data_IF_950979986910
#
_entry.id   IF_950979986910
#
_cell.length_a   1.000
_cell.length_b   1.000
_cell.length_c   1.000
_cell.angle_alpha   90.00
_cell.angle_beta   90.00
_cell.angle_gamma   90.00
#
_symmetry.space_group_name_H-M   'P 1'
#
loop_
_entity.id
_entity.type
_entity.pdbx_description
1 polymer ?
#
# COMPACT_ATOMS: atom_id res chain seq x y z
N UNK A 1 -26.96 -24.81 3.83
CA UNK A 1 -26.09 -24.84 3.54
C UNK A 1 -25.47 -24.10 1.87
N UNK A 2 -24.65 -23.16 1.72
CA UNK A 2 -23.90 -22.30 2.84
C UNK A 2 -24.21 -20.54 2.02
N UNK A 3 -24.89 -19.43 2.36
CA UNK A 3 -23.50 -18.46 3.22
C UNK A 3 -22.79 -18.52 2.30
N UNK A 4 -22.57 -17.62 1.61
CA UNK A 4 -21.55 -16.68 1.16
C UNK A 4 -21.72 -15.69 0.92
N UNK A 5 -21.77 -14.36 2.47
CA UNK A 5 -21.70 -13.11 2.73
C UNK A 5 -21.24 -12.23 1.55
N UNK A 6 -21.61 -12.12 0.36
CA UNK A 6 -20.36 -10.94 -0.04
C UNK A 6 -20.16 -10.00 1.14
N UNK A 7 -19.16 -9.87 1.33
CA UNK A 7 -18.50 -8.71 2.04
C UNK A 7 -19.05 -7.28 1.57
N UNK A 8 -20.04 -6.59 2.32
CA UNK A 8 -20.53 -5.25 1.46
C UNK A 8 -19.44 -4.46 2.04
N UNK A 9 -18.11 -4.22 0.71
CA UNK A 9 -17.41 -3.09 1.21
C UNK A 9 -18.37 -2.12 0.94
N UNK A 10 -18.72 -1.40 1.78
CA UNK A 10 -19.25 0.15 2.61
C UNK A 10 -19.07 0.99 2.19
N UNK A 11 -19.28 1.34 0.47
CA UNK A 11 -18.73 2.50 -0.43
C UNK A 11 -19.22 3.76 0.77
N UNK A 12 -18.57 4.09 1.82
CA UNK A 12 -18.86 5.08 2.83
C UNK A 12 -18.43 6.25 1.28
N UNK A 13 -20.02 7.24 0.90
CA UNK A 13 -19.03 7.61 -0.20
C UNK A 13 -17.91 8.63 0.64
N UNK A 14 -16.93 8.57 0.31
CA UNK A 14 -15.80 9.58 0.80
C UNK A 14 -16.28 10.64 0.60
N UNK A 15 -16.34 11.88 1.14
CA UNK A 15 -16.91 12.79 0.55
C UNK A 15 -16.03 13.93 0.14
N UNK A 16 -15.95 14.05 -1.21
CA UNK A 16 -15.21 14.84 -2.38
C UNK A 16 -14.73 16.09 -1.51
N UNK A 17 -13.72 15.91 -1.02
CA UNK A 17 -13.23 16.76 -0.13
C UNK A 17 -12.64 17.90 -1.47
N UNK A 18 -13.32 19.07 -1.69
CA UNK A 18 -12.77 20.22 -2.82
C UNK A 18 -11.67 21.40 -1.88
N UNK A 19 -10.83 20.74 -1.01
CA UNK A 19 -9.81 21.15 -0.54
C UNK A 19 -8.68 20.36 -0.30
N UNK A 20 -7.51 21.37 0.25
CA UNK A 20 -6.33 20.41 0.49
C UNK A 20 -6.40 19.09 1.46
N UNK A 21 -5.85 18.45 1.20
CA UNK A 21 -6.06 17.35 2.23
C UNK A 21 -5.67 17.27 3.51
N UNK A 22 -6.29 16.69 4.76
CA UNK A 22 -6.24 17.01 6.28
C UNK A 22 -5.38 15.58 5.96
N UNK A 23 -3.96 16.23 6.63
CA UNK A 23 -2.89 14.76 6.90
C UNK A 23 -3.19 14.85 8.85
N UNK A 24 -3.80 15.40 9.48
CA UNK A 24 -3.74 14.99 10.92
C UNK A 24 -4.93 14.88 11.56
N UNK A 25 -5.96 14.30 10.54
CA UNK A 25 -7.51 14.43 10.37
C UNK A 25 -7.82 12.70 11.04
N UNK A 26 -9.00 12.13 11.79
CA UNK A 26 -9.13 10.69 11.75
C UNK A 26 -9.46 10.36 10.31
N UNK A 27 -10.11 10.78 9.54
CA UNK A 27 -10.25 10.20 8.34
C UNK A 27 -9.17 10.00 7.72
N UNK A 28 -7.85 10.94 7.76
CA UNK A 28 -6.60 10.34 7.14
C UNK A 28 -6.13 9.04 7.95
N UNK A 29 -6.27 8.80 8.99
CA UNK A 29 -5.60 7.75 9.90
C UNK A 29 -6.85 6.14 9.55
N UNK A 30 -7.58 6.65 9.40
CA UNK A 30 -8.69 5.92 8.65
C UNK A 30 -8.21 4.85 7.27
N UNK A 31 -7.95 6.10 6.52
CA UNK A 31 -7.32 5.47 5.12
C UNK A 31 -6.07 4.40 5.14
N UNK A 32 -5.34 5.68 6.05
CA UNK A 32 -3.88 4.64 6.02
C UNK A 32 -4.04 3.42 6.79
N UNK A 33 -4.83 3.02 7.77
CA UNK A 33 -5.67 1.94 8.33
C UNK A 33 -5.73 0.71 7.41
N UNK A 34 -6.74 2.06 6.71
CA UNK A 34 -7.38 0.51 5.67
C UNK A 34 -6.34 0.14 4.50
N UNK A 35 -5.20 1.08 4.00
CA UNK A 35 -4.70 0.86 3.32
C UNK A 35 -3.10 -0.28 3.54
N UNK A 36 -2.41 -0.38 4.99
CA UNK A 36 -2.21 -1.25 5.30
C UNK A 36 -2.83 -2.43 6.12
N UNK A 37 -4.21 -2.94 5.61
CA UNK A 37 -4.60 -4.02 5.44
C UNK A 37 -4.96 -4.35 4.16
N UNK A 38 -4.91 -3.95 3.41
CA UNK A 38 -4.73 -4.26 1.90
C UNK A 38 -2.94 -4.29 1.53
N UNK A 39 -2.21 -4.08 2.06
CA UNK A 39 -0.90 -4.49 2.34
C UNK A 39 -0.26 -5.43 2.75
N UNK A 40 -0.92 -5.72 4.07
CA UNK A 40 -1.36 -7.21 5.02
C UNK A 40 -1.50 -8.58 4.07
N UNK A 41 -2.74 -8.01 3.22
CA UNK A 41 -3.69 -8.76 2.17
C UNK A 41 -3.05 -9.10 1.13
N UNK A 42 -1.81 -8.83 0.61
CA UNK A 42 -0.65 -9.31 -0.26
C UNK A 42 -1.12 -8.15 -1.73
N UNK A 43 -1.77 -7.29 -1.02
CA UNK A 43 -2.69 -6.49 -2.79
C UNK A 43 -1.88 -4.88 -2.51
N UNK A 44 -2.57 -3.94 -3.94
CA UNK A 44 -1.78 -2.93 -4.02
C UNK A 44 -2.32 -1.48 -3.74
N UNK A 45 -1.31 -1.12 -3.11
CA UNK A 45 -1.99 0.56 -2.82
C UNK A 45 -1.22 1.35 -3.05
N UNK A 46 -2.26 2.45 -4.12
CA UNK A 46 -1.53 3.38 -4.57
C UNK A 46 -1.55 5.06 -3.26
N UNK A 47 -0.01 4.78 -3.43
CA UNK A 47 -0.31 6.44 -2.46
C UNK A 47 0.78 7.55 -2.41
N UNK A 48 0.80 8.52 -2.16
CA UNK A 48 1.20 9.99 -2.33
C UNK A 48 2.72 9.73 -1.66
N UNK A 49 3.48 10.67 -2.26
CA UNK A 49 5.46 10.92 -1.42
C UNK A 49 5.62 12.01 -2.34
N UNK A 50 6.21 13.30 -1.47
CA UNK A 50 6.47 14.65 -1.95
C UNK A 50 7.46 14.13 -3.41
N UNK A 51 7.78 13.04 -3.89
CA UNK A 51 8.30 13.50 -5.34
C UNK A 51 7.26 12.90 -6.16
N UNK A 52 6.75 11.78 -6.41
CA UNK A 52 5.75 11.05 -7.23
C UNK A 52 4.75 10.56 -6.83
N UNK A 53 3.46 9.90 -7.26
CA UNK A 53 2.48 9.12 -6.81
C UNK A 53 3.50 7.35 -6.52
N UNK A 54 3.44 6.58 -5.75
CA UNK A 54 3.91 5.30 -5.54
C UNK A 54 2.61 3.97 -5.54
N UNK A 55 2.98 2.75 -6.35
CA UNK A 55 2.07 1.77 -6.28
C UNK A 55 3.13 0.79 -5.65
N UNK A 56 2.55 -0.13 -4.16
CA UNK A 56 3.24 -0.22 -3.11
C UNK A 56 2.16 -1.25 -3.45
N UNK A 57 3.20 -2.40 -2.67
CA UNK A 57 2.95 -3.65 -2.15
C UNK A 57 4.00 -4.44 -0.75
N UNK A 58 3.66 -5.33 -0.12
CA UNK A 58 4.38 -5.81 0.75
C UNK A 58 6.28 -6.09 0.28
N UNK A 59 7.08 -5.82 0.44
CA UNK A 59 8.03 -6.28 -0.31
C UNK A 59 8.52 -7.72 0.62
N UNK A 60 7.77 -8.24 1.80
CA UNK A 60 8.33 -9.56 1.96
C UNK A 60 7.61 -10.54 1.48
N UNK A 61 6.89 -10.64 0.58
CA UNK A 61 6.19 -11.32 -0.16
C UNK A 61 6.27 -11.13 -1.79
N UNK A 62 6.58 -11.73 -2.73
CA UNK A 62 7.49 -12.48 -3.86
C UNK A 62 5.72 -12.25 -4.88
N UNK A 63 4.37 -12.91 -4.03
CA UNK A 63 3.30 -12.98 -4.46
C UNK A 63 2.93 -11.37 -4.62
N UNK A 64 2.89 -10.61 -3.35
CA UNK A 64 2.60 -9.02 -3.65
C UNK A 64 3.34 -8.37 -4.40
N UNK A 65 4.70 -7.98 -4.68
CA UNK A 65 5.62 -7.84 -5.70
C UNK A 65 5.69 -7.97 -7.00
N UNK A 66 5.08 -9.11 -7.80
CA UNK A 66 4.76 -9.98 -9.07
C UNK A 66 3.61 -9.05 -9.07
N UNK A 67 2.43 -8.48 -8.34
CA UNK A 67 1.49 -7.73 -8.55
C UNK A 67 1.56 -6.20 -9.25
N UNK A 68 3.03 -5.83 -8.71
CA UNK A 68 3.70 -4.27 -9.21
C UNK A 68 4.29 -4.71 -10.56
N UNK A 69 4.69 -5.47 -10.69
CA UNK A 69 5.45 -5.54 -12.58
C UNK A 69 4.04 -5.99 -12.99
N UNK A 70 2.96 -6.64 -12.88
CA UNK A 70 2.24 -7.02 -13.98
C UNK A 70 1.33 -5.16 -13.91
N UNK A 71 0.88 -5.03 -12.59
CA UNK A 71 0.38 -3.60 -13.02
C UNK A 71 0.59 -2.37 -13.73
N UNK A 72 1.97 -2.33 -13.81
CA UNK A 72 2.96 -1.32 -14.10
C UNK A 72 3.59 -1.58 -15.83
N UNK A 73 3.50 -3.10 -15.87
CA UNK A 73 3.86 -3.43 -17.44
C UNK A 73 5.64 -3.29 -17.04
N UNK A 74 5.95 -3.54 -15.88
CA UNK A 74 7.60 -3.50 -15.67
C UNK A 74 7.88 -4.67 -16.29
N UNK A 75 9.38 -4.84 -16.99
CA UNK A 75 10.37 -5.48 -17.29
C UNK A 75 10.79 -5.97 -15.77
N UNK A 76 10.94 -7.25 -15.48
CA UNK A 76 11.57 -7.65 -14.37
C UNK A 76 12.83 -7.64 -14.04
N UNK A 77 13.93 -7.00 -14.99
CA UNK A 77 15.27 -6.39 -14.99
C UNK A 77 15.46 -4.86 -13.88
N UNK A 78 14.28 -4.19 -13.91
CA UNK A 78 14.49 -3.55 -12.90
C UNK A 78 13.46 -3.29 -11.40
N UNK A 79 14.31 -3.61 -10.55
CA UNK A 79 13.63 -3.59 -9.27
C UNK A 79 13.17 -2.33 -8.68
N UNK A 80 12.01 -2.60 -8.07
CA UNK A 80 11.54 -1.96 -6.99
C UNK A 80 12.33 -1.36 -6.34
N UNK A 81 11.59 -0.17 -5.80
CA UNK A 81 12.53 0.62 -4.59
C UNK A 81 11.67 0.27 -3.18
N UNK A 82 12.60 -0.57 -1.83
CA UNK A 82 11.91 -0.53 -1.08
C UNK A 82 11.50 0.52 -0.25
N UNK A 83 10.60 0.68 0.86
CA UNK A 83 10.43 2.22 1.60
C UNK A 83 10.34 1.59 3.05
N UNK A 84 11.16 2.04 3.70
CA UNK A 84 11.46 1.80 5.03
C UNK A 84 11.07 3.19 6.08
N UNK A 85 10.38 2.82 7.10
CA UNK A 85 9.96 4.23 7.90
C UNK A 85 11.32 4.10 9.06
N UNK A 86 11.88 3.44 9.32
CA UNK A 86 13.10 3.84 10.50
C UNK A 86 14.43 3.45 9.57
N UNK A 87 15.82 3.52 10.27
CA UNK A 87 16.93 2.97 10.14
C UNK A 87 16.63 1.87 10.85
N UNK A 88 16.10 1.60 11.78
CA UNK A 88 16.25 0.11 12.77
C UNK A 88 15.34 -1.00 11.47
N UNK A 89 14.78 -0.66 10.90
CA UNK A 89 13.94 -1.26 10.03
C UNK A 89 14.90 -1.71 8.55
N UNK A 90 14.92 -0.23 8.37
CA UNK A 90 16.45 -0.51 7.31
C UNK A 90 17.31 -1.59 7.39
N UNK A 91 17.73 -2.03 8.76
CA UNK A 91 18.95 -2.72 9.11
C UNK A 91 18.72 -3.94 9.64
N UNK A 92 17.08 -4.11 9.32
CA UNK A 92 16.79 -5.60 9.38
C UNK A 92 16.59 -6.51 8.05
N UNK A 93 16.88 -5.71 6.95
CA UNK A 93 17.15 -6.04 5.72
C UNK A 93 18.30 -6.02 4.90
N UNK A 94 19.39 -5.61 5.55
CA UNK A 94 20.64 -4.82 5.13
C UNK A 94 21.70 -6.47 5.75
N UNK A 95 22.13 -7.14 5.29
CA UNK A 95 23.16 -7.99 5.74
C UNK A 95 24.17 -7.27 6.41
N UNK A 96 24.95 -7.91 7.70
CA UNK A 96 26.21 -7.52 8.28
C UNK A 96 26.94 -7.60 7.53
N UNK A 97 27.83 -6.57 7.58
CA UNK A 97 29.31 -6.16 7.00
C UNK A 97 30.58 -7.39 7.41
#
# INVERSE_FOLDING_TARGET
MSSNAMATLSTSRIAKNKGNPCLNCPQTAAGIQAAAQVIQSEDLVAFPTETVYGLGASALFTTAVSKIFRAKWRPLDNPPIVHVSSLDLLRTFIPPD
#
